data_IF_697043460685
#
_entry.id   IF_697043460685
#
_cell.length_a   1.000
_cell.length_b   1.000
_cell.length_c   1.000
_cell.angle_alpha   90.00
_cell.angle_beta   90.00
_cell.angle_gamma   90.00
#
_symmetry.space_group_name_H-M   'P 1'
#
loop_
_entity.id
_entity.type
_entity.pdbx_description
1 polymer ?
#
# COMPACT_ATOMS: atom_id res chain seq x y z
N UNK A 1 -42.95 -4.92 53.24
CA UNK A 1 -43.63 -3.86 52.80
C UNK A 1 -43.08 -2.56 53.70
N UNK A 2 -43.64 -1.63 53.47
CA UNK A 2 -42.98 -0.43 54.04
C UNK A 2 -42.11 0.45 53.72
N UNK A 3 -41.82 1.52 52.95
CA UNK A 3 -40.84 2.52 53.02
C UNK A 3 -41.23 3.82 53.30
N UNK A 4 -40.06 4.92 53.49
CA UNK A 4 -40.47 5.91 53.53
C UNK A 4 -38.36 6.32 53.80
N UNK A 5 -37.91 7.28 52.94
CA UNK A 5 -37.24 8.44 52.78
C UNK A 5 -37.61 9.95 54.17
N UNK A 6 -36.95 10.72 54.12
CA UNK A 6 -36.07 11.52 53.56
C UNK A 6 -34.91 12.58 54.31
N UNK A 7 -34.16 12.93 54.40
CA UNK A 7 -33.27 13.98 53.12
C UNK A 7 -31.98 14.65 53.15
N UNK A 8 -31.83 15.32 51.98
CA UNK A 8 -30.89 16.88 52.04
C UNK A 8 -30.49 17.52 53.85
N UNK A 9 -29.49 18.44 53.77
CA UNK A 9 -28.06 18.87 52.96
C UNK A 9 -27.25 19.73 53.67
N UNK A 10 -26.01 20.06 53.38
CA UNK A 10 -24.61 20.75 53.40
C UNK A 10 -24.62 22.40 53.10
N UNK A 11 -24.27 23.40 53.93
CA UNK A 11 -23.14 24.36 53.64
C UNK A 11 -21.64 24.95 54.38
N UNK A 12 -20.91 25.36 53.71
CA UNK A 12 -19.89 25.28 54.33
C UNK A 12 -19.33 26.28 55.08
N UNK A 13 -18.06 25.98 56.25
CA UNK A 13 -17.36 26.81 56.42
C UNK A 13 -15.78 26.59 56.62
N UNK A 14 -14.76 26.86 57.08
CA UNK A 14 -13.82 28.02 57.25
C UNK A 14 -12.64 27.55 57.04
N UNK A 15 -11.54 28.87 56.77
CA UNK A 15 -9.92 28.54 56.46
C UNK A 15 -9.40 28.41 58.13
N UNK A 16 -8.02 27.68 58.18
CA UNK A 16 -7.23 28.75 58.85
C UNK A 16 -5.25 27.70 58.23
N UNK A 17 -4.24 28.01 58.70
CA UNK A 17 -3.35 27.22 58.37
C UNK A 17 -2.45 27.01 59.47
N UNK A 18 -1.32 26.31 60.13
CA UNK A 18 -0.02 26.74 60.40
C UNK A 18 0.98 25.22 60.20
N UNK A 19 2.19 25.46 60.77
CA UNK A 19 3.76 25.41 59.95
C UNK A 19 4.03 23.47 60.82
N UNK A 20 5.29 23.06 60.22
CA UNK A 20 6.35 22.20 61.01
C UNK A 20 7.52 22.70 60.62
N UNK A 21 9.11 22.47 61.38
CA UNK A 21 10.58 22.76 61.30
C UNK A 21 11.12 21.79 60.65
N UNK A 22 12.65 22.00 61.28
CA UNK A 22 13.98 22.55 60.14
C UNK A 22 15.02 21.93 60.62
N UNK A 23 16.28 21.13 60.42
CA UNK A 23 17.20 21.15 59.93
C UNK A 23 18.49 20.42 59.45
N UNK A 24 19.89 20.24 58.83
CA UNK A 24 21.10 21.62 58.74
C UNK A 24 21.75 20.76 60.13
N UNK A 25 23.17 20.38 59.93
CA UNK A 25 24.23 20.74 57.77
C UNK A 25 24.93 19.59 57.92
N UNK A 26 25.75 19.54 56.94
CA UNK A 26 27.30 20.11 56.72
C UNK A 26 28.01 19.53 55.66
N UNK A 27 28.36 20.55 54.44
CA UNK A 27 30.13 20.73 53.96
C UNK A 27 30.79 19.47 53.91
N UNK A 28 32.00 19.64 53.03
CA UNK A 28 32.57 20.52 52.05
C UNK A 28 33.62 20.02 50.73
N UNK A 29 34.70 20.80 50.53
CA UNK A 29 35.36 20.50 49.03
C UNK A 29 37.00 20.76 49.59
N UNK A 30 37.83 20.82 48.37
CA UNK A 30 37.78 21.87 47.07
C UNK A 30 38.52 21.07 46.27
N UNK A 31 38.44 22.07 45.00
CA UNK A 31 39.42 21.48 43.42
C UNK A 31 40.68 22.29 43.54
N UNK A 32 41.53 22.03 42.14
CA UNK A 32 41.21 23.13 41.28
C UNK A 32 41.60 22.74 39.70
N UNK A 33 40.67 23.45 38.88
CA UNK A 33 41.09 24.45 37.65
C UNK A 33 41.70 24.09 36.33
N UNK A 34 41.35 23.72 35.09
CA UNK A 34 41.83 24.55 34.32
C UNK A 34 40.68 25.11 32.99
N UNK A 35 40.35 26.27 32.48
CA UNK A 35 39.35 27.23 31.63
C UNK A 35 39.78 26.79 30.39
N UNK A 36 38.79 26.64 28.81
CA UNK A 36 38.21 27.63 28.51
C UNK A 36 37.24 26.71 27.64
N UNK A 37 36.67 27.20 26.69
CA UNK A 37 35.98 28.23 26.39
C UNK A 37 34.44 28.07 25.68
N UNK A 38 34.07 29.26 25.25
CA UNK A 38 32.53 29.42 24.95
C UNK A 38 32.27 30.09 23.20
N UNK A 39 31.36 29.52 22.57
CA UNK A 39 30.86 30.71 21.37
C UNK A 39 29.26 30.25 21.41
N UNK A 40 28.30 31.00 21.47
CA UNK A 40 26.68 31.28 20.33
C UNK A 40 26.95 32.81 19.91
N UNK A 41 25.93 33.15 19.23
CA UNK A 41 25.01 33.19 19.06
C UNK A 41 24.39 32.51 17.31
N UNK A 42 23.35 32.15 16.40
CA UNK A 42 22.26 33.64 16.22
C UNK A 42 20.99 33.04 15.31
N UNK A 43 19.96 34.03 15.01
CA UNK A 43 18.94 33.41 14.14
C UNK A 43 19.00 34.75 12.86
N UNK A 44 17.97 34.44 11.91
CA UNK A 44 17.69 35.23 10.92
C UNK A 44 18.46 34.56 9.78
N UNK A 45 17.75 34.74 8.02
CA UNK A 45 16.54 34.94 8.25
C UNK A 45 15.96 34.88 6.48
N UNK A 46 14.65 34.96 6.02
CA UNK A 46 13.66 34.32 5.29
C UNK A 46 14.30 34.84 4.19
N UNK A 47 14.34 34.54 2.83
CA UNK A 47 14.17 35.04 1.41
C UNK A 47 13.60 33.89 0.49
N UNK A 48 13.02 34.34 -0.88
CA UNK A 48 12.80 33.68 -1.28
C UNK A 48 13.15 32.81 -2.32
N UNK A 49 12.86 31.43 -3.24
CA UNK A 49 13.48 31.03 -4.49
C UNK A 49 12.64 31.14 -5.85
N UNK A 50 12.70 31.95 -6.50
CA UNK A 50 12.10 32.09 -7.55
C UNK A 50 12.61 31.41 -8.60
N UNK A 51 11.91 30.90 -9.90
CA UNK A 51 12.33 29.75 -10.86
C UNK A 51 12.47 30.29 -12.17
N UNK A 52 13.85 31.14 -12.62
CA UNK A 52 13.74 31.16 -14.02
C UNK A 52 15.04 31.35 -14.38
N UNK A 53 15.80 30.97 -15.81
CA UNK A 53 16.87 31.18 -16.50
C UNK A 53 17.92 30.43 -16.54
N UNK A 54 17.84 29.53 -17.25
CA UNK A 54 18.80 28.54 -17.93
C UNK A 54 18.70 28.20 -19.08
N UNK A 55 18.40 29.34 -20.10
CA UNK A 55 18.67 28.68 -21.64
C UNK A 55 19.52 29.49 -22.56
N UNK A 56 20.50 28.75 -23.14
CA UNK A 56 21.53 29.07 -24.47
C UNK A 56 22.63 27.82 -24.36
N UNK A 57 23.03 26.95 -24.99
CA UNK A 57 24.31 26.15 -25.20
C UNK A 57 24.10 25.68 -26.17
N UNK A 58 24.31 26.05 -27.85
CA UNK A 58 24.01 25.39 -28.84
C UNK A 58 25.04 24.07 -29.25
N UNK A 59 24.85 23.55 -29.50
CA UNK A 59 25.45 22.39 -31.41
C UNK A 59 26.76 22.25 -31.26
N UNK A 60 27.24 20.85 -31.05
CA UNK A 60 28.08 20.83 -31.96
C UNK A 60 27.73 19.34 -32.45
N UNK A 61 28.06 18.52 -33.61
CA UNK A 61 27.16 17.67 -34.72
C UNK A 61 28.53 16.01 -34.59
N UNK A 62 28.40 14.95 -34.57
CA UNK A 62 28.87 14.18 -35.35
C UNK A 62 28.39 13.02 -35.20
N UNK A 63 27.93 12.60 -36.87
CA UNK A 63 27.48 11.55 -36.94
C UNK A 63 27.78 10.36 -37.24
N UNK A 64 27.21 9.12 -36.25
CA UNK A 64 28.15 7.83 -35.68
C UNK A 64 26.98 7.05 -36.22
N UNK A 65 26.46 5.98 -37.27
CA UNK A 65 25.26 5.21 -37.21
C UNK A 65 25.33 4.20 -36.20
N UNK A 66 24.55 3.60 -35.47
CA UNK A 66 24.01 3.22 -34.44
C UNK A 66 23.04 2.36 -34.72
N UNK A 67 22.91 1.01 -34.84
CA UNK A 67 21.67 0.60 -35.42
C UNK A 67 20.29 -0.05 -34.24
N UNK A 68 19.18 0.32 -35.17
CA UNK A 68 17.98 -0.26 -34.81
C UNK A 68 17.79 -1.15 -33.78
N UNK A 69 17.88 -1.23 -32.39
CA UNK A 69 17.44 -2.20 -31.82
C UNK A 69 16.70 -1.59 -29.76
N UNK A 70 15.35 -2.35 -30.06
CA UNK A 70 15.34 -1.95 -28.85
C UNK A 70 14.34 -0.70 -28.29
N UNK A 71 13.14 -1.32 -28.44
CA UNK A 71 12.20 -0.47 -27.67
C UNK A 71 12.42 -0.60 -26.62
N UNK A 72 12.61 1.20 -25.76
CA UNK A 72 12.31 1.21 -24.76
C UNK A 72 10.92 1.82 -24.38
N UNK A 73 10.59 0.70 -23.30
CA UNK A 73 9.14 0.42 -22.80
C UNK A 73 8.93 2.49 -22.76
N UNK A 74 7.87 2.13 -23.77
CA UNK A 74 7.24 3.79 -23.48
C UNK A 74 6.23 4.07 -21.82
N UNK A 75 6.48 4.86 -21.65
CA UNK A 75 5.66 5.23 -20.58
C UNK A 75 3.92 5.95 -20.28
N UNK A 76 3.28 4.58 -20.05
CA UNK A 76 2.03 4.06 -20.36
C UNK A 76 1.47 5.53 -19.87
N UNK A 77 0.06 6.42 -20.48
CA UNK A 77 -0.43 7.46 -20.15
C UNK A 77 -1.44 7.06 -18.95
N UNK A 78 -1.42 8.35 -17.91
CA UNK A 78 -2.56 8.02 -17.19
C UNK A 78 -3.85 7.57 -17.37
N UNK A 79 -4.15 6.72 -16.75
CA UNK A 79 -5.38 5.86 -16.77
C UNK A 79 -5.41 5.07 -17.60
N UNK A 80 -3.98 4.43 -18.29
CA UNK A 80 -4.06 3.12 -19.25
C UNK A 80 -3.14 2.49 -18.60
N UNK A 81 -3.95 1.32 -18.64
CA UNK A 81 -3.48 -0.16 -18.44
C UNK A 81 -1.71 -0.16 -18.56
N UNK A 82 -0.94 -0.41 -17.51
CA UNK A 82 0.58 -0.84 -17.51
C UNK A 82 1.26 -2.55 -17.49
N UNK A 83 -0.43 -3.26 -16.97
CA UNK A 83 -0.28 -4.94 -17.48
C UNK A 83 -1.28 -5.55 -16.56
N UNK A 84 -1.23 -6.43 -16.51
CA UNK A 84 -2.46 -7.73 -15.61
C UNK A 84 -1.56 -8.70 -14.52
N UNK A 85 -1.93 -9.22 -13.18
CA UNK A 85 -1.72 -9.96 -12.56
C UNK A 85 -1.48 -11.42 -12.99
N UNK A 86 -1.18 -12.26 -12.69
CA UNK A 86 -1.48 -13.74 -13.12
C UNK A 86 -3.07 -14.27 -12.76
N UNK A 87 -3.75 -13.82 -11.71
CA UNK A 87 -5.27 -13.74 -11.57
C UNK A 87 -5.80 -12.96 -12.16
N UNK A 88 -5.39 -12.02 -13.39
CA UNK A 88 -6.56 -10.88 -14.61
C UNK A 88 -6.09 -9.68 -13.91
N UNK A 89 -6.18 -9.35 -12.47
CA UNK A 89 -6.61 -8.13 -11.87
C UNK A 89 -5.40 -6.83 -12.88
N UNK A 90 -5.92 -5.75 -13.83
CA UNK A 90 -5.15 -4.97 -14.15
C UNK A 90 -4.56 -3.97 -13.43
N UNK A 91 -3.18 -3.23 -14.02
CA UNK A 91 -2.88 -2.82 -12.89
C UNK A 91 -2.93 -1.44 -13.88
N UNK A 92 -3.37 0.13 -13.52
CA UNK A 92 -3.45 0.88 -14.10
C UNK A 92 -2.17 2.17 -14.21
N UNK A 93 -2.15 2.76 -15.33
CA UNK A 93 -0.87 4.27 -14.74
C UNK A 93 -1.24 5.11 -14.15
N UNK A 94 -1.16 5.89 -13.39
CA UNK A 94 -0.97 6.81 -12.38
C UNK A 94 -0.56 8.18 -13.06
N UNK A 95 0.29 7.99 -14.66
CA UNK A 95 1.21 8.78 -15.25
C UNK A 95 2.07 9.64 -14.28
N UNK A 96 2.60 9.49 -13.41
CA UNK A 96 3.93 10.32 -12.00
C UNK A 96 3.25 9.94 -10.71
N UNK A 97 3.99 9.24 -10.09
CA UNK A 97 4.53 9.34 -8.55
C UNK A 97 3.51 10.38 -8.17
N UNK A 98 3.32 11.08 -8.29
CA UNK A 98 2.81 12.61 -7.55
C UNK A 98 1.58 13.28 -8.33
N UNK A 99 0.82 12.12 -9.31
CA UNK A 99 -0.23 12.62 -9.66
C UNK A 99 -1.86 11.98 -8.79
N UNK A 100 -2.36 13.17 -8.28
CA UNK A 100 -3.03 12.82 -7.60
C UNK A 100 -4.66 13.43 -8.24
N UNK A 101 -5.32 12.19 -8.42
CA UNK A 101 -6.80 12.86 -9.30
C UNK A 101 -8.05 13.08 -8.40
N UNK A 102 -7.76 13.08 -7.14
CA UNK A 102 -8.75 12.97 -6.05
C UNK A 102 -10.06 12.05 -6.40
N UNK A 103 -9.79 11.03 -7.22
CA UNK A 103 -10.82 10.54 -8.18
C UNK A 103 -11.11 9.36 -7.49
N UNK A 104 -12.43 8.77 -6.74
CA UNK A 104 -12.41 7.55 -5.98
C UNK A 104 -12.74 6.61 -7.14
N UNK A 105 -12.24 5.05 -6.79
CA UNK A 105 -12.65 3.80 -7.53
C UNK A 105 -13.60 2.72 -6.40
N UNK A 106 -14.52 2.16 -7.21
CA UNK A 106 -15.18 1.18 -6.74
C UNK A 106 -15.03 0.04 -6.95
N UNK A 107 -15.35 -0.93 -6.55
CA UNK A 107 -15.58 -2.26 -7.13
C UNK A 107 -16.80 -3.04 -6.25
N UNK A 108 -17.68 -3.78 -6.87
CA UNK A 108 -19.02 -4.18 -6.40
C UNK A 108 -19.32 -3.24 -4.86
N UNK A 109 -19.46 -1.56 -5.46
CA UNK A 109 -19.82 -0.46 -4.25
C UNK A 109 -19.09 -0.49 -3.15
N UNK A 110 -18.02 -1.39 -3.10
CA UNK A 110 -16.70 -1.11 -1.71
C UNK A 110 -15.82 -0.22 -2.81
N UNK A 111 -15.32 0.85 -1.44
CA UNK A 111 -14.43 1.62 -1.89
C UNK A 111 -13.21 1.46 -2.32
N UNK A 112 -12.08 1.04 -3.27
CA UNK A 112 -11.17 0.35 -3.37
C UNK A 112 -9.51 1.46 -3.08
N UNK A 113 -10.07 2.63 -3.20
CA UNK A 113 -9.17 3.49 -2.98
C UNK A 113 -9.21 4.89 -4.60
N UNK A 114 -8.30 5.85 -4.05
CA UNK A 114 -8.09 6.65 -5.28
C UNK A 114 -7.09 6.09 -6.65
N UNK A 115 -8.02 6.93 -7.91
CA UNK A 115 -7.45 6.10 -9.09
C UNK A 115 -5.89 7.43 -9.27
N UNK A 116 -4.46 6.41 -9.63
CA UNK A 116 -4.38 4.67 -9.78
C UNK A 116 -3.46 4.72 -8.76
N UNK A 117 -3.74 4.92 -7.25
CA UNK A 117 -3.02 5.08 -6.18
C UNK A 117 -2.52 3.56 -5.89
N UNK A 118 -1.04 3.08 -5.23
CA UNK A 118 -0.70 2.07 -4.95
C UNK A 118 -1.72 1.32 -3.97
N UNK A 119 -2.13 1.81 -2.57
CA UNK A 119 -3.18 1.42 -1.85
C UNK A 119 -4.58 0.75 -2.24
N UNK A 120 -4.66 1.61 -3.51
CA UNK A 120 -5.90 0.98 -4.45
C UNK A 120 -5.57 -0.19 -5.29
N UNK A 121 -4.60 -0.44 -5.63
CA UNK A 121 -4.22 -1.48 -6.44
C UNK A 121 -4.23 -2.41 -5.44
N UNK A 122 -3.56 -3.01 -4.27
CA UNK A 122 -3.05 -3.59 -2.85
C UNK A 122 -4.75 -3.80 -2.89
N UNK A 123 -5.86 -3.23 -2.38
CA UNK A 123 -7.20 -3.10 -2.12
C UNK A 123 -8.13 -4.10 -2.77
N UNK A 124 -7.87 -3.83 -4.52
CA UNK A 124 -8.59 -4.21 -4.96
C UNK A 124 -8.40 -5.33 -5.46
N UNK A 125 -6.83 -6.09 -5.92
CA UNK A 125 -6.21 -7.16 -5.94
C UNK A 125 -7.07 -8.30 -4.83
N UNK A 126 -6.76 -8.25 -3.61
CA UNK A 126 -7.07 -8.58 -2.79
C UNK A 126 -7.84 -9.08 -2.17
N UNK A 127 -8.90 -8.03 -2.79
CA UNK A 127 -10.84 -8.03 -2.99
C UNK A 127 -10.93 -9.08 -4.00
N UNK A 128 -10.77 -8.86 -5.39
CA UNK A 128 -10.86 -9.84 -6.44
C UNK A 128 -10.20 -11.30 -6.53
N UNK A 129 -8.92 -11.61 -6.12
CA UNK A 129 -8.57 -12.52 -5.63
C UNK A 129 -8.67 -13.78 -4.73
N UNK A 130 -8.76 -12.67 -3.37
CA UNK A 130 -9.37 -13.76 -2.11
C UNK A 130 -10.80 -13.22 -1.60
N UNK A 131 -11.22 -12.43 -1.62
CA UNK A 131 -12.73 -12.13 -1.26
C UNK A 131 -12.24 -11.23 0.45
N UNK A 132 -11.09 -10.79 0.35
CA UNK A 132 -10.85 -10.32 1.48
C UNK A 132 -10.19 -8.72 1.37
N UNK A 133 -10.96 -7.68 1.97
CA UNK A 133 -10.78 -6.31 1.97
C UNK A 133 -9.51 -5.86 3.10
N UNK A 134 -8.38 -5.13 2.75
CA UNK A 134 -7.31 -4.97 3.52
C UNK A 134 -8.28 -3.66 4.22
N UNK A 135 -7.65 -3.42 5.60
CA UNK A 135 -8.56 -2.12 5.93
C UNK A 135 -8.03 -0.56 5.54
N UNK A 136 -8.94 0.32 5.41
CA UNK A 136 -8.39 1.44 5.10
C UNK A 136 -7.27 2.06 5.85
N UNK A 137 -6.44 2.73 5.32
CA UNK A 137 -4.91 3.71 6.01
C UNK A 137 -4.92 4.76 5.59
N UNK A 138 -4.54 5.86 5.73
CA UNK A 138 -3.86 6.97 4.79
C UNK A 138 -2.56 6.70 4.11
N UNK A 139 -1.52 5.92 4.55
CA UNK A 139 -0.72 5.61 3.89
C UNK A 139 0.04 4.71 3.89
N UNK A 140 0.65 4.18 3.05
CA UNK A 140 0.97 2.71 2.53
C UNK A 140 1.84 1.96 3.80
N UNK A 141 3.01 2.99 4.31
CA UNK A 141 4.06 2.65 5.58
C UNK A 141 3.29 1.75 6.35
N UNK A 142 1.83 2.20 6.74
CA UNK A 142 1.01 2.24 8.02
C UNK A 142 0.88 0.41 7.69
N UNK A 143 0.62 0.08 6.75
CA UNK A 143 0.18 -1.12 6.65
C UNK A 143 1.28 -2.21 7.53
N UNK A 144 3.07 -2.03 8.09
CA UNK A 144 3.83 -2.82 8.28
C UNK A 144 3.00 -2.84 9.76
N UNK A 145 2.12 -2.44 9.96
CA UNK A 145 1.56 -2.67 11.45
C UNK A 145 -0.07 -2.91 11.53
N UNK A 146 -0.15 -3.60 10.16
CA UNK A 146 -1.48 -4.58 9.83
C UNK A 146 -1.50 -6.20 10.86
N UNK A 147 -2.85 -6.38 11.39
CA UNK A 147 -2.63 -7.44 12.19
C UNK A 147 -4.61 -8.36 11.71
N UNK A 148 -4.93 -7.40 10.91
CA UNK A 148 -6.11 -8.09 10.59
C UNK A 148 -6.89 -7.80 8.76
N UNK A 149 -7.40 -8.15 8.72
CA UNK A 149 -8.25 -7.51 7.08
C UNK A 149 -9.97 -8.10 7.41
N UNK A 150 -10.60 -7.52 6.29
CA UNK A 150 -11.93 -7.86 6.63
C UNK A 150 -12.14 -8.69 5.72
N UNK A 151 -13.47 -9.84 5.90
CA UNK A 151 -13.93 -10.57 5.05
C UNK A 151 -15.50 -10.18 5.45
N UNK A 152 -16.05 -10.82 4.07
CA UNK A 152 -17.92 -10.97 4.55
C UNK A 152 -18.22 -12.23 5.21
N UNK A 153 -19.42 -12.30 5.85
CA UNK A 153 -19.86 -13.37 6.60
C UNK A 153 -20.78 -14.17 6.01
N UNK A 154 -21.13 -13.22 4.66
CA UNK A 154 -22.05 -13.67 3.81
C UNK A 154 -21.77 -13.21 2.50
N UNK A 155 -20.76 -13.67 1.88
CA UNK A 155 -20.52 -13.47 0.59
C UNK A 155 -21.75 -13.62 -0.72
N UNK A 156 -22.56 -13.07 -1.05
CA UNK A 156 -23.57 -13.04 -1.96
C UNK A 156 -22.49 -13.78 -3.45
N UNK A 157 -21.95 -13.82 -3.44
CA UNK A 157 -21.04 -14.05 -4.90
C UNK A 157 -21.38 -15.93 -4.81
N UNK A 158 -22.12 -16.34 -5.90
CA UNK A 158 -22.17 -17.97 -5.68
C UNK A 158 -21.42 -18.27 -7.15
N UNK A 159 -19.86 -19.04 -5.97
CA UNK A 159 -19.35 -19.53 -7.32
C UNK A 159 -18.48 -18.60 -8.30
N UNK A 160 -17.42 -18.14 -8.34
CA UNK A 160 -16.57 -18.00 -9.48
C UNK A 160 -15.57 -19.29 -9.67
N UNK A 161 -16.36 -20.35 -9.75
CA UNK A 161 -15.98 -21.14 -10.64
C UNK A 161 -16.12 -20.91 -12.18
N UNK A 162 -15.21 -20.33 -12.69
CA UNK A 162 -15.78 -20.63 -14.15
C UNK A 162 -14.38 -21.49 -14.79
N UNK A 163 -15.11 -22.39 -15.37
CA UNK A 163 -14.54 -23.46 -16.47
C UNK A 163 -13.18 -23.24 -16.83
N UNK A 164 -11.96 -23.49 -17.19
CA UNK A 164 -10.92 -22.76 -17.86
C UNK A 164 -11.62 -22.89 -19.83
N UNK A 165 -11.72 -21.33 -19.88
CA UNK A 165 -12.18 -20.84 -21.26
C UNK A 165 -10.98 -21.10 -22.07
N UNK A 166 -10.70 -22.37 -23.05
CA UNK A 166 -9.47 -21.82 -23.86
C UNK A 166 -8.92 -21.31 -24.60
N UNK A 167 -7.94 -20.83 -25.57
CA UNK A 167 -8.39 -19.76 -26.25
C UNK A 167 -8.48 -19.73 -27.34
N UNK A 168 -9.42 -18.90 -27.90
CA UNK A 168 -9.84 -18.68 -29.53
C UNK A 168 -8.79 -18.49 -30.67
N UNK A 169 -8.32 -20.08 -31.32
CA UNK A 169 -6.98 -19.78 -32.26
C UNK A 169 -8.16 -18.55 -33.17
N UNK A 170 -7.12 -17.56 -33.67
CA UNK A 170 -7.10 -16.58 -35.26
C UNK A 170 -7.65 -16.34 -36.27
N UNK A 171 -8.15 -15.23 -36.90
CA UNK A 171 -9.12 -15.43 -38.65
C UNK A 171 -10.43 -15.27 -38.42
N UNK A 172 -10.93 -14.29 -38.67
CA UNK A 172 -10.78 -13.52 -39.74
C UNK A 172 -11.61 -12.51 -39.96
N UNK A 173 -11.18 -10.79 -40.38
CA UNK A 173 -11.52 -9.71 -41.51
C UNK A 173 -12.99 -9.49 -41.20
N UNK A 174 -12.95 -8.44 -40.53
CA UNK A 174 -13.92 -6.81 -41.91
C UNK A 174 -14.92 -7.08 -42.23
N UNK A 175 -16.20 -6.00 -41.44
CA UNK A 175 -16.76 -5.38 -41.94
C UNK A 175 -17.75 -4.21 -41.17
N UNK A 176 -18.04 -3.10 -41.78
CA UNK A 176 -18.61 -1.83 -40.70
C UNK A 176 -19.98 -1.86 -40.94
N UNK A 177 -20.94 -1.34 -39.86
CA UNK A 177 -21.72 -0.71 -40.33
C UNK A 177 -22.66 -0.12 -38.48
N UNK A 178 -22.37 1.32 -38.58
CA UNK A 178 -23.22 2.28 -37.12
C UNK A 178 -24.63 1.89 -38.00
N UNK A 179 -25.20 1.91 -36.43
CA UNK A 179 -25.88 3.04 -36.46
C UNK A 179 -26.10 3.66 -34.77
N UNK A 180 -26.57 4.97 -35.09
CA UNK A 180 -26.60 5.62 -33.60
C UNK A 180 -28.16 5.51 -32.97
N UNK A 181 -28.61 6.12 -32.12
CA UNK A 181 -28.43 5.73 -30.42
C UNK A 181 -29.77 5.81 -30.01
N UNK A 182 -29.95 4.99 -29.08
CA UNK A 182 -31.29 4.90 -28.45
C UNK A 182 -31.39 5.34 -27.01
N UNK A 183 -32.06 6.62 -26.45
CA UNK A 183 -32.78 6.39 -25.37
C UNK A 183 -31.82 5.98 -23.91
N UNK A 184 -30.97 7.13 -23.48
CA UNK A 184 -30.68 7.09 -21.42
C UNK A 184 -32.22 6.56 -20.97
N UNK A 185 -32.09 5.80 -20.73
CA UNK A 185 -33.10 5.23 -19.50
C UNK A 185 -32.16 5.57 -17.99
N UNK A 186 -32.37 6.94 -17.25
CA UNK A 186 -31.91 7.20 -16.42
C UNK A 186 -32.33 6.48 -15.01
N UNK A 187 -32.49 5.40 -15.06
CA UNK A 187 -32.48 4.94 -13.56
C UNK A 187 -31.37 5.24 -12.62
N UNK A 188 -31.64 6.02 -11.38
CA UNK A 188 -30.36 6.73 -10.55
C UNK A 188 -30.37 5.48 -10.12
N UNK A 189 -30.24 4.33 -10.22
CA UNK A 189 -29.89 3.26 -8.99
C UNK A 189 -28.81 3.57 -8.14
N UNK A 190 -29.20 3.97 -6.86
CA UNK A 190 -27.68 4.64 -6.15
C UNK A 190 -27.22 3.87 -5.50
N UNK A 191 -25.82 4.12 -5.78
CA UNK A 191 -25.10 3.41 -5.42
C UNK A 191 -24.82 2.80 -4.07
N UNK A 192 -25.03 1.81 -3.35
CA UNK A 192 -25.16 1.36 -2.31
C UNK A 192 -23.35 1.17 -2.30
N UNK A 193 -22.73 1.84 -0.98
CA UNK A 193 -21.76 1.95 -0.72
C UNK A 193 -21.43 0.58 0.17
N UNK A 194 -21.00 -0.24 0.20
CA UNK A 194 -20.95 -1.50 1.08
C UNK A 194 -19.59 -2.01 1.68
N UNK A 195 -18.81 -0.64 2.36
CA UNK A 195 -17.75 -1.29 3.24
C UNK A 195 -18.13 -1.47 4.63
N UNK A 196 -16.53 -2.20 5.59
CA UNK A 196 -16.89 -2.20 6.87
C UNK A 196 -16.91 -0.74 7.47
N UNK A 197 -16.93 0.21 7.18
CA UNK A 197 -17.47 1.29 7.90
C UNK A 197 -19.06 1.61 7.45
N UNK A 198 -19.52 1.58 6.57
CA UNK A 198 -20.65 1.63 6.67
C UNK A 198 -22.22 0.27 6.65
N UNK A 199 -21.38 -0.72 6.99
CA UNK A 199 -22.19 -2.07 6.99
C UNK A 199 -21.38 -3.11 7.78
N UNK A 200 -20.73 -2.61 9.18
CA UNK A 200 -19.71 -3.29 10.21
C UNK A 200 -20.42 -4.18 10.54
N UNK A 201 -21.70 -4.58 10.32
CA UNK A 201 -22.51 -5.85 10.95
C UNK A 201 -22.57 -7.00 9.91
N UNK A 202 -21.77 -6.81 8.63
CA UNK A 202 -22.17 -7.74 7.21
C UNK A 202 -20.42 -8.37 7.36
N UNK A 203 -19.84 -7.57 7.91
CA UNK A 203 -17.98 -7.92 7.61
C UNK A 203 -17.62 -8.55 9.13
N UNK A 204 -16.68 -9.40 9.35
CA UNK A 204 -15.58 -10.24 10.07
C UNK A 204 -14.28 -9.43 10.18
N UNK A 205 -13.13 -9.70 11.00
CA UNK A 205 -11.85 -9.55 10.73
C UNK A 205 -11.22 -11.01 11.11
N UNK A 206 -10.81 -11.24 9.82
CA UNK A 206 -9.96 -12.15 9.84
C UNK A 206 -8.22 -11.89 9.81
N UNK A 207 -7.83 -12.97 10.98
CA UNK A 207 -6.13 -12.46 11.56
C UNK A 207 -5.22 -12.20 10.34
N UNK A 208 -4.32 -10.98 9.97
CA UNK A 208 -3.30 -11.01 9.09
C UNK A 208 -2.11 -10.68 9.56
N UNK A 209 -0.53 -11.68 9.16
CA UNK A 209 0.37 -11.07 9.74
C UNK A 209 1.42 -10.72 9.07
N UNK A 210 2.12 -9.50 9.55
CA UNK A 210 3.01 -9.06 9.02
C UNK A 210 4.48 -9.69 9.44
N UNK A 211 5.63 -10.14 8.81
CA UNK A 211 6.76 -11.06 8.35
C UNK A 211 7.52 -9.74 7.96
N UNK A 212 8.15 -8.80 9.10
CA UNK A 212 9.54 -8.13 8.91
C UNK A 212 10.70 -8.94 7.91
N UNK A 213 11.09 -7.77 7.40
CA UNK A 213 12.39 -8.06 6.36
C UNK A 213 13.51 -8.64 7.25
N UNK A 214 14.19 -9.84 6.78
CA UNK A 214 15.14 -10.45 7.80
C UNK A 214 14.55 -11.84 8.68
N UNK A 215 13.34 -12.07 8.29
CA UNK A 215 12.72 -13.51 9.14
C UNK A 215 13.27 -14.13 8.42
N UNK A 216 13.26 -15.61 9.34
CA UNK A 216 13.29 -17.12 9.01
C UNK A 216 12.15 -17.59 7.93
N UNK A 217 11.03 -16.75 8.22
CA UNK A 217 10.03 -17.31 7.26
C UNK A 217 10.54 -16.53 5.57
N UNK A 218 10.19 -17.05 4.32
CA UNK A 218 10.61 -16.44 3.48
C UNK A 218 9.13 -15.91 3.10
N UNK A 219 9.44 -14.63 1.79
CA UNK A 219 8.31 -14.21 1.09
C UNK A 219 7.19 -14.84 0.62
N UNK A 220 6.29 -14.93 0.46
CA UNK A 220 5.21 -15.79 -0.10
C UNK A 220 4.43 -15.07 -1.40
N UNK A 221 4.25 -15.84 -2.40
CA UNK A 221 3.39 -15.14 -3.34
C UNK A 221 2.12 -15.58 -2.60
N UNK A 222 1.14 -13.94 -3.01
CA UNK A 222 -0.36 -13.51 -2.48
C UNK A 222 0.06 -13.35 -1.57
N UNK A 223 1.17 -12.17 -1.03
CA UNK A 223 1.41 -11.36 0.01
C UNK A 223 1.61 -10.19 -0.35
N UNK A 224 1.12 -8.89 0.66
CA UNK A 224 1.81 -7.63 -0.15
C UNK A 224 3.10 -6.89 0.78
N UNK A 225 3.94 -6.66 -0.34
CA UNK A 225 5.07 -6.23 -0.34
C UNK A 225 4.95 -4.67 0.27
N UNK A 226 5.13 -4.39 1.59
CA UNK A 226 5.27 -3.13 2.35
C UNK A 226 6.57 -1.96 2.71
N UNK A 227 6.90 -0.92 2.35
CA UNK A 227 8.04 -0.15 2.38
C UNK A 227 7.77 0.76 3.52
N UNK A 228 8.91 1.32 3.52
CA UNK A 228 8.74 3.09 4.37
C UNK A 228 8.12 3.78 4.06
N UNK A 229 8.64 4.60 4.76
CA UNK A 229 8.87 6.11 4.64
C UNK A 229 9.85 6.42 3.97
N UNK A 230 10.40 7.51 2.65
CA UNK A 230 11.86 7.64 2.37
C UNK A 230 11.28 9.14 1.86
N UNK A 231 12.48 9.47 1.68
CA UNK A 231 12.64 10.97 0.94
C UNK A 231 11.62 10.90 -0.75
N UNK A 232 11.25 10.05 -1.29
CA UNK A 232 10.80 10.05 -2.69
C UNK A 232 9.58 9.75 -2.30
N UNK A 233 9.37 8.99 -1.14
CA UNK A 233 8.16 8.20 -0.81
C UNK A 233 7.21 8.78 0.48
N UNK A 234 6.71 9.57 0.98
CA UNK A 234 6.55 10.07 2.19
C UNK A 234 5.35 9.53 2.64
N UNK A 235 4.29 8.92 1.91
CA UNK A 235 3.19 8.06 2.04
C UNK A 235 3.87 6.14 2.06
N UNK A 236 5.11 6.27 2.00
CA UNK A 236 5.58 4.68 1.85
C UNK A 236 4.80 3.77 0.47
N UNK A 237 5.04 2.75 0.54
CA UNK A 237 4.39 1.93 -0.63
C UNK A 237 4.42 0.76 -0.44
N UNK A 238 3.10 -0.23 -0.78
CA UNK A 238 2.75 -0.98 -0.87
C UNK A 238 2.90 -1.85 -2.68
N UNK A 239 2.94 -3.22 -2.38
CA UNK A 239 3.14 -3.72 -3.81
C UNK A 239 2.59 -5.13 -3.40
N UNK A 240 1.59 -6.16 -4.62
CA UNK A 240 1.41 -7.32 -4.14
C UNK A 240 2.84 -8.18 -4.84
N UNK A 241 3.24 -9.05 -4.21
CA UNK A 241 3.92 -10.25 -4.44
C UNK A 241 3.36 -11.04 -5.55
N UNK A 242 3.38 -11.46 -6.35
CA UNK A 242 2.79 -12.01 -7.33
C UNK A 242 3.69 -13.44 -7.35
N UNK A 243 4.99 -13.26 -7.65
CA UNK A 243 5.47 -14.86 -7.17
C UNK A 243 6.61 -14.55 -6.39
N UNK A 244 7.22 -15.56 -6.08
CA UNK A 244 8.68 -15.83 -5.23
C UNK A 244 9.46 -17.27 -5.77
N UNK A 245 10.36 -17.39 -6.91
CA UNK A 245 11.35 -18.34 -6.77
C UNK A 245 12.76 -18.30 -6.00
N UNK A 246 12.57 -19.40 -5.13
CA UNK A 246 13.27 -19.90 -3.96
C UNK A 246 14.69 -20.40 -4.77
N UNK A 247 14.54 -20.81 -6.17
CA UNK A 247 16.13 -21.49 -7.16
C UNK A 247 16.52 -20.50 -7.79
N UNK A 248 15.48 -19.82 -8.54
CA UNK A 248 16.15 -18.00 -9.22
C UNK A 248 16.80 -17.24 -8.08
N UNK A 249 16.44 -17.13 -6.68
CA UNK A 249 16.30 -16.47 -5.48
C UNK A 249 16.08 -15.20 -6.15
N UNK A 250 14.25 -14.91 -6.84
CA UNK A 250 13.67 -13.83 -7.05
C UNK A 250 12.25 -13.72 -6.69
N UNK A 251 11.76 -12.25 -6.34
CA UNK A 251 10.58 -11.98 -6.32
C UNK A 251 9.98 -11.34 -7.04
N UNK A 252 9.38 -11.29 -7.80
CA UNK A 252 7.86 -10.52 -8.53
C UNK A 252 6.69 -9.65 -7.92
N UNK A 253 6.42 -8.55 -8.76
CA UNK A 253 5.90 -7.56 -7.57
C UNK A 253 5.52 -6.98 -8.50
N UNK A 254 3.76 -6.90 -8.35
CA UNK A 254 3.26 -6.08 -9.21
C UNK A 254 2.35 -4.96 -8.33
N UNK A 255 2.34 -3.25 -8.60
CA UNK A 255 2.19 -2.42 -8.10
C UNK A 255 1.74 -1.24 -9.23
N UNK A 256 0.85 -0.27 -8.15
CA UNK A 256 0.58 1.47 -9.27
C UNK A 256 0.93 2.22 -8.05
N UNK A 257 1.31 3.44 -8.77
CA UNK A 257 2.08 4.31 -8.47
C UNK A 257 3.38 4.24 -8.25
N UNK A 258 4.22 3.06 -8.68
CA UNK A 258 5.70 3.15 -8.61
C UNK A 258 6.25 3.71 -9.88
N UNK A 259 6.00 2.29 -10.87
CA UNK A 259 6.25 1.98 -12.44
C UNK A 259 5.39 2.62 -13.49
N UNK A 260 5.59 2.86 -13.97
CA UNK A 260 4.24 3.45 -15.37
C UNK A 260 4.75 3.04 -16.90
N UNK A 261 5.30 2.39 -16.95
CA UNK A 261 5.97 1.39 -17.85
C UNK A 261 4.96 0.19 -18.48
N UNK A 262 4.77 -0.27 -20.00
CA UNK A 262 4.26 -1.37 -19.75
C UNK A 262 4.97 -2.71 -19.28
N UNK A 263 4.07 -2.99 -18.81
CA UNK A 263 4.32 -4.66 -18.08
C UNK A 263 5.30 -5.65 -19.32
N UNK A 264 4.73 -5.50 -20.60
CA UNK A 264 5.23 -5.87 -21.58
C UNK A 264 4.77 -7.59 -21.70
N UNK A 265 3.45 -7.81 -21.19
CA UNK A 265 2.66 -9.11 -21.34
C UNK A 265 3.42 -10.14 -19.73
N UNK A 266 4.35 -9.39 -18.82
CA UNK A 266 4.51 -10.00 -17.48
C UNK A 266 3.67 -9.48 -17.00
N UNK A 267 3.59 -10.86 -15.42
CA UNK A 267 2.54 -10.79 -14.52
C UNK A 267 2.69 -10.11 -13.16
N UNK A 268 3.68 -8.89 -13.93
CA UNK A 268 4.48 -7.72 -12.56
C UNK A 268 4.85 -6.65 -12.98
N UNK A 269 5.18 -5.47 -12.14
CA UNK A 269 5.60 -4.29 -12.66
C UNK A 269 7.64 -4.86 -12.99
N UNK A 270 8.36 -5.11 -11.79
CA UNK A 270 9.13 -5.32 -11.09
C UNK A 270 10.10 -6.58 -10.49
N UNK A 271 11.12 -6.87 -10.85
CA UNK A 271 11.57 -8.02 -9.91
C UNK A 271 12.57 -8.40 -8.51
N UNK A 272 12.55 -8.08 -7.90
CA UNK A 272 13.81 -8.31 -6.91
C UNK A 272 14.49 -9.49 -6.50
N UNK A 273 15.63 -9.10 -6.03
CA UNK A 273 16.72 -9.96 -5.55
C UNK A 273 16.64 -10.88 -4.31
N UNK A 274 16.06 -12.00 -3.96
CA UNK A 274 16.01 -12.71 -3.38
C UNK A 274 16.88 -12.93 -2.49
N UNK A 275 17.89 -12.52 -1.26
CA UNK A 275 18.67 -12.83 -0.28
C UNK A 275 18.76 -13.85 0.63
N UNK A 276 18.73 -14.57 0.86
CA UNK A 276 18.97 -15.79 1.68
C UNK A 276 20.21 -16.32 2.44
N UNK A 277 20.02 -15.70 3.83
CA UNK A 277 21.40 -15.09 4.89
C UNK A 277 21.25 -15.83 5.65
N UNK A 278 22.36 -17.27 6.09
CA UNK A 278 22.14 -17.59 7.52
C UNK A 278 20.72 -18.33 7.61
N UNK A 279 19.40 -18.46 6.46
CA UNK A 279 17.91 -18.59 6.82
C UNK A 279 17.54 -17.66 7.05
N UNK A 280 17.48 -16.24 6.82
CA UNK A 280 17.03 -15.35 6.88
C UNK A 280 16.86 -14.47 5.39
N UNK A 281 15.61 -13.81 4.96
CA UNK A 281 15.03 -14.01 3.91
C UNK A 281 15.03 -11.84 3.86
N UNK A 282 15.44 -11.68 2.94
CA UNK A 282 15.81 -10.01 2.20
C UNK A 282 15.53 -10.13 0.74
N UNK A 283 14.73 -8.96 0.63
CA UNK A 283 13.77 -8.47 -0.91
C UNK A 283 14.99 -7.53 -1.44
N UNK A 284 15.72 -7.33 -2.03
CA UNK A 284 17.11 -6.50 -2.37
C UNK A 284 15.50 -5.55 -3.85
N UNK A 285 15.64 -4.35 -2.97
CA UNK A 285 15.28 -3.04 -3.99
C UNK A 285 16.25 -2.72 -4.19
N UNK A 286 16.50 -1.80 -4.94
CA UNK A 286 17.42 -1.00 -5.52
C UNK A 286 17.16 0.63 -5.30
N UNK A 287 16.28 1.10 -4.85
CA UNK A 287 15.25 2.33 -4.88
C UNK A 287 14.87 1.67 -3.12
N UNK A 288 14.85 0.84 -2.67
CA UNK A 288 14.04 1.59 -1.03
C UNK A 288 14.04 -0.20 -0.39
N UNK A 289 14.63 -0.54 0.62
CA UNK A 289 14.49 -1.63 1.24
C UNK A 289 13.21 -1.87 1.63
N UNK A 290 12.38 -3.07 1.79
CA UNK A 290 11.39 -2.87 2.20
C UNK A 290 11.00 -3.34 3.46
N UNK A 291 9.75 -2.68 4.30
CA UNK A 291 10.16 -3.66 5.62
C UNK A 291 9.94 -4.65 6.00
N UNK A 292 8.99 -5.80 4.85
CA UNK A 292 8.50 -6.49 5.08
C UNK A 292 7.08 -7.08 4.51
N UNK A 293 6.46 -7.55 4.57
CA UNK A 293 5.48 -8.73 3.89
C UNK A 293 4.25 -8.79 4.74
N UNK A 294 3.15 -8.42 4.24
CA UNK A 294 1.71 -8.89 4.96
C UNK A 294 1.16 -10.01 4.88
N UNK A 295 1.01 -10.78 5.36
CA UNK A 295 0.59 -12.15 4.96
C UNK A 295 -0.81 -12.66 5.40
N UNK A 296 -1.80 -13.65 4.51
CA UNK A 296 -3.05 -13.75 5.05
C UNK A 296 -3.01 -15.08 5.24
N UNK A 297 -4.42 -16.15 5.53
CA UNK A 297 -4.59 -17.30 5.97
C UNK A 297 -4.84 -17.48 4.58
N UNK A 298 -4.17 -18.37 4.36
CA UNK A 298 -3.93 -19.20 3.13
C UNK A 298 -4.79 -19.70 2.25
N UNK A 299 -5.98 -20.64 3.48
CA UNK A 299 -6.84 -21.66 3.12
C UNK A 299 -8.46 -20.77 3.89
N UNK A 300 -9.21 -20.27 3.48
CA UNK A 300 -10.93 -20.43 3.83
C UNK A 300 -11.00 -22.10 3.95
N UNK A 301 -11.48 -22.48 5.40
CA UNK A 301 -11.99 -23.80 5.59
C UNK A 301 -12.87 -24.41 4.76
N UNK A 302 -12.71 -24.91 2.90
CA UNK A 302 -13.47 -25.37 2.28
C UNK A 302 -12.55 -24.96 0.99
N UNK A 303 -11.47 -24.47 0.70
CA UNK A 303 -10.90 -24.38 -0.60
C UNK A 303 -9.90 -25.20 -0.51
N UNK A 304 -9.92 -26.51 -0.86
CA UNK A 304 -9.05 -27.39 -1.22
C UNK A 304 -7.71 -26.84 -2.48
N UNK A 305 -6.91 -26.61 -2.49
CA UNK A 305 -6.24 -26.73 -3.43
C UNK A 305 -5.51 -27.99 -4.15
N UNK A 306 -5.76 -27.77 -5.41
CA UNK A 306 -5.70 -28.99 -6.47
C UNK A 306 -4.48 -29.92 -5.68
N UNK A 307 -4.69 -31.16 -5.47
CA UNK A 307 -3.17 -31.87 -5.30
C UNK A 307 -2.81 -32.72 -6.65
N UNK A 308 -1.85 -31.90 -7.45
CA UNK A 308 -1.29 -32.42 -8.31
C UNK A 308 -0.52 -33.86 -8.25
N UNK A 309 -1.23 -34.74 -8.11
CA UNK A 309 -0.25 -36.29 -8.11
C UNK A 309 0.41 -36.41 -9.02
N UNK A 310 1.97 -35.97 -9.07
CA UNK A 310 2.81 -36.49 -9.95
C UNK A 310 2.28 -38.25 -10.17
N UNK A 311 2.44 -38.35 -11.19
CA UNK A 311 2.61 -39.43 -11.90
C UNK A 311 3.82 -39.83 -12.01
N UNK A 312 4.52 -41.17 -11.89
CA UNK A 312 5.82 -41.53 -12.39
C UNK A 312 5.50 -42.29 -13.86
#
# INVERSE_FOLDING_TARGET
MGSVSSTKANPHATYFSTTRPSRSRVAAAPDPIVETNDLRPTTCDTTDFDPQNAAGAEQMSTSLVTVSSGRRGGRVTLHNICGYTHQGVPAYSNGTSNTWTNTKHYCEGIFMGYQWQCVEFARRWLWTTHRLLLPERNCAYCFSSCTYVYRLKEDPSPALQQPRVEAPTAASEASAGSPSPSTEVKTSTGVMHLGPRENKNAWEKVPAKFVRQGSRVPPAAESLIVYPMSFGSPWGHIGVITAVDLNQNLVCVADQNRYFHDWNGKPYSATFQLECNKGRFYIRDHESECTGWLTFPTVVEGHQLGRVTASR
#
